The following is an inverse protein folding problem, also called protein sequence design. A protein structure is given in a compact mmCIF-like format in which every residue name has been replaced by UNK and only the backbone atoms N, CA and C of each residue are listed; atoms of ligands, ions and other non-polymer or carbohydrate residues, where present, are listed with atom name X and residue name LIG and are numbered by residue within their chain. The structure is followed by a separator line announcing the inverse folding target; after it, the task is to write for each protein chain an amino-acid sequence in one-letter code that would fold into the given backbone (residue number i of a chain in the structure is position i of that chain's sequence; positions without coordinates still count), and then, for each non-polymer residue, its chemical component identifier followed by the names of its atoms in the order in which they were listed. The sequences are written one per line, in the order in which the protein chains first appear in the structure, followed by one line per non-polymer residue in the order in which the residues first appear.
data_IF_965489620343
#
_entry.id   IF_965489620343
#
_cell.length_a   1.000
_cell.length_b   1.000
_cell.length_c   1.000
_cell.angle_alpha   90.00
_cell.angle_beta   90.00
_cell.angle_gamma   90.00
#
_symmetry.space_group_name_H-M   'P 1'
#
loop_
_entity.id
_entity.type
_entity.pdbx_description
1 polymer ?
#
# COMPACT_ATOMS: atom_id res chain seq x y z
N UNK A 1 4.89 62.65 -9.39
CA UNK A 1 4.44 62.46 -8.46
C UNK A 1 3.14 61.81 -8.37
N UNK A 2 2.49 60.20 -7.58
CA UNK A 2 1.58 59.70 -7.25
C UNK A 2 1.19 58.75 -8.78
N UNK A 3 1.08 57.49 -8.06
CA UNK A 3 0.34 56.37 -8.33
C UNK A 3 0.34 55.48 -9.17
N UNK A 4 1.32 54.48 -9.45
CA UNK A 4 0.42 52.53 -9.50
C UNK A 4 1.74 51.88 -9.30
N UNK A 5 2.02 51.43 -8.07
CA UNK A 5 1.33 50.14 -7.30
C UNK A 5 0.86 48.84 -8.10
N UNK A 6 2.27 47.98 -7.70
CA UNK A 6 1.89 46.59 -7.64
C UNK A 6 1.06 45.63 -8.68
N UNK A 7 1.75 44.97 -9.67
CA UNK A 7 1.68 44.05 -10.28
C UNK A 7 2.82 42.59 -10.45
N UNK A 8 3.31 42.39 -9.57
CA UNK A 8 3.76 41.15 -9.42
C UNK A 8 3.53 39.96 -7.99
N UNK A 9 2.66 40.33 -7.23
CA UNK A 9 2.67 39.55 -6.51
C UNK A 9 1.58 38.24 -6.59
N UNK A 10 0.79 38.30 -7.75
CA UNK A 10 -0.57 37.65 -7.35
C UNK A 10 -0.44 36.74 -8.31
N UNK A 11 0.43 36.13 -8.29
CA UNK A 11 0.75 34.31 -10.08
C UNK A 11 0.89 33.13 -8.48
N UNK A 12 0.97 33.66 -7.37
CA UNK A 12 1.48 32.77 -6.32
C UNK A 12 0.15 32.18 -5.49
N UNK A 13 -1.29 32.73 -5.87
CA UNK A 13 -2.61 32.53 -5.05
C UNK A 13 -3.12 31.56 -6.11
N UNK A 14 -3.04 30.96 -7.01
CA UNK A 14 -3.33 29.80 -8.12
C UNK A 14 -3.65 28.67 -7.76
N UNK A 15 -2.91 27.79 -7.05
CA UNK A 15 -2.42 26.38 -6.97
C UNK A 15 -3.66 25.65 -5.61
N UNK A 16 -4.22 26.71 -5.36
CA UNK A 16 -5.49 26.35 -4.28
C UNK A 16 -6.67 25.40 -4.46
N UNK A 17 -6.91 25.17 -5.95
CA UNK A 17 -7.99 24.58 -6.71
C UNK A 17 -7.65 23.43 -7.21
N UNK A 18 -6.60 22.59 -6.12
CA UNK A 18 -7.10 21.10 -6.82
C UNK A 18 -8.24 20.61 -6.14
N UNK A 19 -9.53 20.55 -7.18
CA UNK A 19 -11.02 20.27 -6.74
C UNK A 19 -10.74 18.73 -5.79
N UNK A 20 -11.83 18.58 -4.87
CA UNK A 20 -12.38 17.78 -4.30
C UNK A 20 -12.00 16.89 -5.47
N UNK A 21 -11.17 15.86 -4.92
CA UNK A 21 -10.93 14.23 -5.65
C UNK A 21 -12.73 13.94 -5.82
N UNK A 22 -12.54 13.18 -7.22
CA UNK A 22 -13.88 12.26 -7.75
C UNK A 22 -14.23 11.17 -6.60
N UNK A 23 -15.38 11.01 -5.62
CA UNK A 23 -15.66 9.86 -4.97
C UNK A 23 -14.96 8.39 -5.47
N UNK A 24 -13.95 8.35 -4.04
CA UNK A 24 -13.61 6.91 -4.65
C UNK A 24 -11.79 7.41 -5.34
N UNK A 25 -11.67 8.10 -5.97
CA UNK A 25 -10.24 8.62 -6.02
C UNK A 25 -9.16 9.30 -5.56
N UNK A 26 -9.25 9.74 -4.33
CA UNK A 26 -8.46 10.60 -3.01
C UNK A 26 -7.49 9.02 -2.72
N UNK A 27 -6.64 9.25 -3.00
CA UNK A 27 -5.06 8.48 -2.76
C UNK A 27 -5.02 8.85 -1.03
N UNK A 28 -4.88 9.75 -0.57
CA UNK A 28 -4.98 10.15 1.07
C UNK A 28 -6.22 9.14 1.71
N UNK A 29 -6.86 9.03 0.78
CA UNK A 29 -8.56 8.32 1.49
C UNK A 29 -8.02 6.68 1.31
N UNK A 30 -7.47 6.50 0.36
CA UNK A 30 -7.16 5.02 -0.28
C UNK A 30 -6.43 4.21 0.64
N UNK A 31 -4.89 4.90 0.56
CA UNK A 31 -3.97 5.03 1.83
C UNK A 31 -4.63 5.25 3.29
N UNK A 32 -5.15 5.52 4.00
CA UNK A 32 -5.66 5.44 5.26
C UNK A 32 -6.83 4.40 5.52
N UNK A 33 -8.08 4.28 4.43
CA UNK A 33 -8.51 2.50 4.49
C UNK A 33 -7.44 1.56 4.17
N UNK A 34 -6.68 1.30 3.81
CA UNK A 34 -5.71 -0.01 3.14
C UNK A 34 -5.01 0.10 4.52
N UNK A 35 -4.57 1.35 5.34
CA UNK A 35 -3.69 1.46 6.38
C UNK A 35 -4.86 0.68 7.47
N UNK A 36 -5.48 1.07 7.48
CA UNK A 36 -7.00 0.49 8.69
C UNK A 36 -6.71 -0.97 8.39
N UNK A 37 -7.11 -1.69 7.29
CA UNK A 37 -7.30 -2.95 6.71
C UNK A 37 -6.12 -3.59 7.33
N UNK A 38 -5.08 -3.32 6.87
CA UNK A 38 -3.46 -3.78 7.43
C UNK A 38 -3.56 -4.35 9.13
N UNK A 39 -3.82 -2.97 10.03
CA UNK A 39 -4.45 -3.45 11.36
C UNK A 39 -5.01 -4.44 11.86
N UNK A 40 -6.14 -4.11 10.96
CA UNK A 40 -7.29 -5.09 11.14
C UNK A 40 -6.67 -6.79 10.90
N UNK A 41 -6.29 -7.09 9.77
CA UNK A 41 -6.06 -8.40 9.45
C UNK A 41 -4.72 -8.52 9.88
N UNK A 42 -3.80 -8.09 10.38
CA UNK A 42 -2.88 -8.52 11.08
C UNK A 42 -3.22 -8.75 12.99
N UNK A 43 -4.05 -8.31 13.45
CA UNK A 43 -4.96 -8.54 14.76
C UNK A 43 -5.12 -9.78 14.56
N UNK A 44 -6.45 -9.67 13.58
CA UNK A 44 -7.44 -10.26 13.72
C UNK A 44 -7.56 -11.75 12.91
N UNK A 45 -6.49 -11.69 11.87
CA UNK A 45 -6.96 -12.47 10.78
C UNK A 45 -7.53 -12.23 9.87
N UNK A 46 -7.48 -12.45 8.35
CA UNK A 46 -8.23 -12.69 7.16
C UNK A 46 -10.04 -13.37 7.78
N UNK A 47 -10.03 -14.08 8.22
CA UNK A 47 -11.07 -15.12 8.60
C UNK A 47 -11.94 -13.91 9.96
N UNK A 48 -11.61 -13.56 10.41
CA UNK A 48 -12.25 -13.00 11.59
C UNK A 48 -12.61 -11.42 11.29
N UNK A 49 -11.67 -10.54 10.66
CA UNK A 49 -11.79 -9.07 9.89
C UNK A 49 -13.22 -8.79 9.39
N UNK A 50 -13.76 -8.02 9.24
CA UNK A 50 -14.93 -7.47 9.20
C UNK A 50 -15.02 -6.37 8.05
N UNK A 51 -15.61 -6.05 7.05
CA UNK A 51 -15.57 -4.43 6.41
C UNK A 51 -16.25 -3.14 7.24
N UNK A 52 -16.64 -3.59 8.44
CA UNK A 52 -17.18 -2.91 9.67
C UNK A 52 -16.18 -2.41 10.75
N UNK A 53 -15.03 -3.70 10.87
CA UNK A 53 -14.00 -3.41 11.80
C UNK A 53 -13.14 -2.68 11.13
N UNK A 54 -12.39 -2.56 9.81
CA UNK A 54 -11.81 -1.86 8.84
C UNK A 54 -12.76 -0.34 8.89
N UNK A 55 -13.76 -0.71 8.75
CA UNK A 55 -14.42 0.96 8.89
C UNK A 55 -13.77 2.03 9.77
N UNK A 56 -14.00 1.12 10.98
CA UNK A 56 -14.05 1.59 12.64
C UNK A 56 -12.50 1.94 12.61
N UNK A 57 -11.63 1.06 12.06
CA UNK A 57 -10.41 0.93 12.42
C UNK A 57 -9.50 2.58 11.22
N UNK A 58 -9.75 2.12 10.15
CA UNK A 58 -9.73 3.50 9.19
C UNK A 58 -10.27 5.30 9.77
N UNK A 59 -11.02 4.97 10.68
CA UNK A 59 -11.56 6.27 11.26
C UNK A 59 -12.07 6.45 9.60
N UNK A 60 -13.05 5.88 9.09
CA UNK A 60 -13.93 6.22 7.91
C UNK A 60 -15.15 6.09 8.04
N UNK A 61 -16.76 6.43 6.78
CA UNK A 61 -17.76 5.81 7.01
C UNK A 61 -18.29 4.99 6.18
N UNK A 62 -19.27 4.03 6.60
CA UNK A 62 -19.59 2.78 5.66
C UNK A 62 -19.72 2.64 4.12
N UNK A 63 -20.74 4.11 3.76
CA UNK A 63 -20.13 4.58 2.52
C UNK A 63 -18.97 4.90 2.10
N UNK A 64 -18.24 5.50 2.79
CA UNK A 64 -16.86 5.76 2.44
C UNK A 64 -15.85 4.76 1.87
N UNK A 65 -15.94 3.83 2.39
CA UNK A 65 -15.01 2.25 2.57
C UNK A 65 -15.49 1.24 1.14
N UNK A 66 -17.19 1.44 0.87
CA UNK A 66 -17.88 0.90 -0.03
C UNK A 66 -17.39 1.68 -1.53
N UNK A 67 -17.23 3.18 -1.60
CA UNK A 67 -16.79 3.90 -2.72
C UNK A 67 -15.37 3.28 -3.11
N UNK A 68 -14.61 3.05 -2.24
CA UNK A 68 -13.11 2.50 -2.55
C UNK A 68 -12.97 0.99 -2.53
N UNK A 69 -13.69 0.03 -2.06
CA UNK A 69 -13.42 -1.54 -2.40
C UNK A 69 -14.87 -1.92 -2.39
N UNK A 70 -15.56 -2.75 -2.76
CA UNK A 70 -16.42 -3.42 -2.94
C UNK A 70 -17.13 -4.33 -1.78
N UNK A 71 -15.82 -5.21 -1.53
CA UNK A 71 -15.92 -6.01 -0.31
C UNK A 71 -14.63 -6.26 0.06
N UNK A 72 -14.71 -6.84 0.99
CA UNK A 72 -12.94 -7.16 2.16
C UNK A 72 -11.47 -8.34 1.19
N UNK A 73 -12.30 -8.95 0.02
CA UNK A 73 -11.32 -9.84 -0.95
C UNK A 73 -10.70 -8.42 -1.29
N UNK A 74 -11.30 -7.74 -2.30
CA UNK A 74 -10.54 -6.53 -2.82
C UNK A 74 -9.38 -5.49 -2.44
N UNK A 75 -10.11 -5.29 -0.80
CA UNK A 75 -9.32 -4.47 -0.23
C UNK A 75 -8.53 -5.15 0.27
N UNK A 76 -8.17 -6.84 0.46
CA UNK A 76 -7.37 -7.41 0.96
C UNK A 76 -6.09 -7.45 0.10
N UNK A 77 -6.69 -7.82 -1.36
CA UNK A 77 -5.56 -7.66 -2.66
C UNK A 77 -5.10 -6.00 -2.48
N UNK A 78 -5.75 -5.39 -2.55
CA UNK A 78 -5.19 -3.83 -3.13
C UNK A 78 -4.16 -3.82 -1.91
N UNK A 79 -4.08 -4.56 -0.09
CA UNK A 79 -3.23 -4.45 0.69
C UNK A 79 -1.96 -4.90 0.23
N UNK A 80 -2.26 -6.46 -0.49
CA UNK A 80 -1.53 -7.16 -0.61
C UNK A 80 -0.05 -6.64 -1.79
N UNK A 81 -0.45 -6.19 -2.32
CA UNK A 81 -0.17 -5.37 -3.62
C UNK A 81 0.71 -4.26 -3.13
N UNK A 82 0.40 -3.50 -2.21
CA UNK A 82 1.26 -2.62 -1.44
C UNK A 82 2.19 -2.32 -1.16
N UNK A 83 1.75 -3.92 -0.18
CA UNK A 83 3.16 -4.52 0.87
C UNK A 83 4.02 -4.75 0.08
N UNK A 84 3.81 -5.76 -1.30
CA UNK A 84 4.45 -5.98 -2.43
C UNK A 84 6.01 -4.93 -2.86
N UNK A 85 5.11 -4.17 -3.86
CA UNK A 85 5.60 -2.92 -3.91
C UNK A 85 6.54 -2.12 -2.78
N UNK A 86 6.34 -2.02 -1.39
CA UNK A 86 7.03 -1.34 -0.38
C UNK A 86 8.10 -2.66 0.29
N UNK A 87 8.01 -3.73 -0.15
CA UNK A 87 9.02 -4.75 1.13
C UNK A 87 10.06 -4.93 -0.23
N UNK A 88 9.89 -5.11 -1.23
CA UNK A 88 11.00 -5.59 -1.94
C UNK A 88 11.66 -3.97 -3.07
N UNK A 89 10.68 -2.51 -3.26
CA UNK A 89 11.57 -1.78 -3.96
C UNK A 89 13.17 -1.56 -3.36
N UNK A 90 13.38 -1.20 -1.99
CA UNK A 90 15.03 -1.48 -1.93
C UNK A 90 15.69 -2.91 -2.37
N UNK A 91 15.24 -3.77 -2.25
CA UNK A 91 15.73 -5.20 -2.58
C UNK A 91 16.49 -4.81 -3.87
N UNK A 92 15.94 -4.68 -4.82
CA UNK A 92 16.12 -4.19 -6.36
C UNK A 92 17.03 -3.19 -6.27
N UNK A 93 17.35 -2.03 -5.66
CA UNK A 93 18.14 -1.31 -6.31
C UNK A 93 19.53 -2.13 -5.67
N UNK A 94 19.78 -2.82 -5.09
CA UNK A 94 21.12 -3.60 -5.13
C UNK A 94 21.48 -4.18 -6.11
N UNK A 95 21.02 -4.69 -7.35
CA UNK A 95 20.96 -4.94 -8.33
C UNK A 95 21.36 -4.23 -9.33
N UNK A 96 21.30 -3.01 -9.42
CA UNK A 96 21.03 -1.58 -10.37
C UNK A 96 22.57 -1.19 -10.05
N UNK A 97 23.66 -1.70 -8.83
CA UNK A 97 24.73 -0.80 -8.68
C UNK A 97 25.77 -2.27 -8.99
N UNK A 98 26.12 -2.76 -9.66
CA UNK A 98 26.90 -4.00 -10.51
C UNK A 98 28.18 -3.31 -11.04
N UNK A 99 29.50 -3.88 -9.91
CA UNK A 99 30.46 -4.03 -10.26
C UNK A 99 31.24 -5.45 -10.29
N UNK A 100 30.80 -6.19 -9.34
CA UNK A 100 31.09 -7.40 -8.93
C UNK A 100 30.52 -8.25 -8.51
N UNK A 101 30.25 -9.47 -9.75
CA UNK A 101 28.83 -9.94 -9.83
C UNK A 101 28.86 -10.85 -8.25
N UNK A 102 30.11 -11.60 -7.90
CA UNK A 102 29.61 -12.47 -6.41
C UNK A 102 29.38 -11.05 -5.49
N UNK A 103 29.98 -10.19 -4.96
CA UNK A 103 29.52 -8.92 -4.17
C UNK A 103 28.36 -9.01 -4.01
N UNK A 104 27.87 -8.54 -5.50
CA UNK A 104 26.56 -8.28 -5.36
C UNK A 104 25.62 -9.55 -5.33
N UNK A 105 25.65 -10.41 -5.40
CA UNK A 105 24.67 -11.29 -5.39
C UNK A 105 24.60 -12.13 -3.54
N UNK A 106 25.55 -12.01 -3.29
CA UNK A 106 25.80 -12.06 -1.45
C UNK A 106 25.52 -10.97 -0.80
N UNK A 107 25.64 -9.74 -1.21
CA UNK A 107 24.78 -8.24 -0.78
C UNK A 107 23.76 -8.75 -0.71
N UNK A 108 22.54 -8.87 -1.92
CA UNK A 108 21.67 -9.17 -2.15
C UNK A 108 20.65 -10.22 -1.33
N UNK A 109 20.97 -11.48 -1.48
CA UNK A 109 21.19 -12.59 -0.77
C UNK A 109 20.72 -12.28 0.96
N UNK A 110 22.24 -11.59 1.23
CA UNK A 110 21.86 -10.82 2.91
C UNK A 110 20.65 -10.42 3.39
N UNK A 111 20.42 -9.36 2.24
CA UNK A 111 19.67 -8.03 2.20
C UNK A 111 18.14 -9.07 2.05
N UNK A 112 17.86 -10.01 1.32
CA UNK A 112 16.78 -10.43 0.77
C UNK A 112 16.47 -11.37 2.10
N UNK A 113 17.80 -12.03 2.83
CA UNK A 113 17.73 -13.11 3.72
C UNK A 113 17.08 -12.64 4.86
N UNK A 114 17.60 -11.24 5.00
CA UNK A 114 17.13 -10.36 6.61
C UNK A 114 15.60 -9.90 6.34
N UNK A 115 15.35 -9.31 5.24
CA UNK A 115 14.00 -8.92 5.09
C UNK A 115 12.73 -10.09 4.92
N UNK A 116 12.97 -11.38 4.48
CA UNK A 116 12.20 -12.19 4.19
C UNK A 116 11.77 -13.14 5.30
N UNK A 117 13.31 -12.87 6.60
CA UNK A 117 12.72 -13.15 8.05
C UNK A 117 12.56 -12.39 9.05
N UNK A 118 12.16 -11.21 8.48
CA UNK A 118 11.57 -10.30 9.67
C UNK A 118 10.34 -10.46 10.20
N UNK A 119 10.03 -9.80 11.24
CA UNK A 119 8.47 -10.55 12.03
C UNK A 119 7.38 -10.21 11.21
N UNK A 120 7.80 -8.82 10.39
CA UNK A 120 6.97 -7.47 9.71
C UNK A 120 6.41 -9.05 8.24
N UNK A 121 7.37 -9.18 7.74
CA UNK A 121 7.13 -10.09 6.25
C UNK A 121 6.44 -11.38 6.93
N UNK A 122 6.81 -12.09 7.88
CA UNK A 122 6.47 -13.32 8.28
C UNK A 122 4.98 -13.25 8.72
N UNK A 123 4.34 -12.16 9.69
CA UNK A 123 2.93 -11.94 9.99
C UNK A 123 2.70 -11.73 8.49
N UNK A 124 2.88 -10.82 7.70
CA UNK A 124 2.06 -10.66 6.58
C UNK A 124 2.05 -11.95 5.46
N UNK A 125 2.71 -12.89 5.40
CA UNK A 125 2.94 -14.11 4.43
C UNK A 125 1.79 -14.67 5.41
N UNK A 126 1.36 -15.23 6.74
CA UNK A 126 0.85 -16.06 7.57
C UNK A 126 -0.73 -15.39 7.49
N UNK A 127 -0.77 -13.84 7.56
CA UNK A 127 -2.19 -13.66 6.53
C UNK A 127 -2.62 -14.13 5.72
N UNK A 128 -1.61 -13.58 4.41
CA UNK A 128 -2.02 -14.32 3.03
C UNK A 128 -2.33 -15.77 2.90
N UNK A 129 -1.26 -16.66 3.90
CA UNK A 129 -1.65 -18.28 3.58
C UNK A 129 -3.20 -18.27 4.19
N UNK A 130 -3.41 -17.91 5.58
CA UNK A 130 -4.83 -17.76 5.60
C UNK A 130 -5.10 -17.57 5.06
N UNK A 131 -5.86 -16.31 3.81
CA UNK A 131 -6.49 -16.35 3.29
C UNK A 131 -6.62 -16.92 1.74
N UNK A 132 -5.64 -17.59 1.32
CA UNK A 132 -5.44 -18.90 0.64
C UNK A 132 -6.19 -19.82 0.28
N UNK A 133 -6.45 -20.26 1.88
CA UNK A 133 -6.96 -21.21 2.11
C UNK A 133 -8.67 -21.50 1.96
N UNK A 134 -8.84 -19.79 1.73
CA UNK A 134 -10.64 -20.27 1.85
C UNK A 134 -10.93 -19.03 0.15
N UNK A 135 -9.98 -18.65 -0.60
CA UNK A 135 -10.12 -18.26 -1.91
C UNK A 135 -8.47 -18.66 -3.08
N UNK A 136 -8.89 -20.22 -3.42
CA UNK A 136 -7.99 -20.31 -3.96
C UNK A 136 -7.59 -19.56 -5.53
N UNK A 137 -8.27 -18.80 -5.72
CA UNK A 137 -7.93 -17.47 -6.58
C UNK A 137 -6.92 -16.79 -6.12
N UNK A 138 -6.97 -16.14 -4.95
CA UNK A 138 -6.09 -15.35 -4.28
C UNK A 138 -4.79 -15.83 -4.18
N UNK A 139 -4.66 -17.04 -3.99
CA UNK A 139 -3.17 -17.94 -3.44
C UNK A 139 -2.76 -17.89 -5.24
N UNK A 140 -3.56 -18.09 -6.46
CA UNK A 140 -3.20 -18.14 -7.45
C UNK A 140 -2.64 -16.53 -8.17
N UNK A 141 -3.49 -15.68 -8.24
CA UNK A 141 -3.29 -14.48 -8.54
C UNK A 141 -2.10 -13.58 -7.38
N UNK A 142 -1.80 -14.20 -6.30
CA UNK A 142 -0.45 -13.61 -5.59
C UNK A 142 0.66 -14.25 -5.82
N UNK A 143 0.71 -15.15 -6.71
CA UNK A 143 2.24 -16.23 -7.11
C UNK A 143 1.81 -15.59 -8.66
N UNK A 144 0.83 -15.43 -9.55
CA UNK A 144 0.81 -14.60 -10.81
C UNK A 144 1.35 -13.29 -10.96
N UNK A 145 1.28 -12.39 -9.75
CA UNK A 145 1.49 -11.23 -9.50
C UNK A 145 3.38 -10.79 -8.81
N UNK A 146 3.33 -12.67 -8.72
CA UNK A 146 5.23 -12.25 -8.24
C UNK A 146 5.83 -11.47 -8.31
N UNK A 147 6.96 -11.36 -8.10
CA UNK A 147 8.51 -10.29 -8.14
C UNK A 147 8.73 -11.38 -10.05
N UNK A 148 8.84 -9.98 -10.62
CA UNK A 148 9.08 -10.14 -11.79
C UNK A 148 11.08 -9.56 -12.14
#
# INVERSE_FOLDING_TARGET
MTSMVDTTADSDLLDLRKGRPAAGQDPVKRAQIIEGARRVFIDKGFEAASMNDITREAGVSKGTIYVYFENKEELFEALIEEERGTIFKNLYEVLDHFEDLRKTLVKFGMALSIKITSAKVIQAQRTVVGAADRIPELGARFYERGPK
#
